data_IF_621845582909
#
_entry.id   IF_621845582909
#
_cell.length_a   1.000
_cell.length_b   1.000
_cell.length_c   1.000
_cell.angle_alpha   90.00
_cell.angle_beta   90.00
_cell.angle_gamma   90.00
#
_symmetry.space_group_name_H-M   'P 1'
#
loop_
_entity.id
_entity.type
_entity.pdbx_description
1 polymer ?
#
# COMPACT_ATOMS: atom_id res chain seq x y z
N UNK A 1 -18.24 -11.03 30.12
CA UNK A 1 -19.03 -9.62 30.49
C UNK A 1 -18.16 -8.16 29.66
N UNK A 2 -17.31 -7.84 29.92
CA UNK A 2 -16.27 -6.97 29.15
C UNK A 2 -16.82 -7.19 27.59
N UNK A 3 -15.79 -8.49 27.15
CA UNK A 3 -15.66 -8.97 25.72
C UNK A 3 -17.05 -9.13 25.29
N UNK A 4 -18.03 -9.77 25.55
CA UNK A 4 -19.30 -9.80 25.41
C UNK A 4 -20.23 -8.57 24.77
N UNK A 5 -19.85 -7.61 25.74
CA UNK A 5 -20.37 -6.38 25.77
C UNK A 5 -19.87 -5.24 24.54
N UNK A 6 -18.61 -5.46 24.36
CA UNK A 6 -17.85 -5.03 23.51
C UNK A 6 -18.35 -5.62 22.02
N UNK A 7 -18.50 -6.83 22.10
CA UNK A 7 -19.00 -7.57 20.96
C UNK A 7 -20.27 -7.58 20.04
N UNK A 8 -21.28 -6.73 21.42
CA UNK A 8 -22.70 -6.58 21.00
C UNK A 8 -22.52 -5.45 20.58
N UNK A 9 -21.62 -4.53 20.66
CA UNK A 9 -21.51 -2.92 20.26
C UNK A 9 -21.33 -3.07 18.76
N UNK A 10 -20.34 -3.83 18.42
CA UNK A 10 -19.66 -4.28 16.94
C UNK A 10 -21.00 -4.53 16.46
N UNK A 11 -21.59 -5.76 16.68
CA UNK A 11 -22.60 -6.45 16.03
C UNK A 11 -23.94 -5.07 16.04
N UNK A 12 -23.92 -4.06 16.81
CA UNK A 12 -25.01 -3.04 16.42
C UNK A 12 -24.63 -1.72 15.82
N UNK A 13 -23.39 -1.63 15.40
CA UNK A 13 -22.82 -0.67 14.39
C UNK A 13 -23.71 -1.10 12.92
N UNK A 14 -23.94 -2.40 12.90
CA UNK A 14 -24.59 -2.91 11.29
C UNK A 14 -25.75 -1.69 11.28
N UNK A 15 -26.05 -1.91 12.45
CA UNK A 15 -28.06 -1.27 12.55
C UNK A 15 -28.41 0.26 13.16
N UNK A 16 -27.19 0.58 13.85
CA UNK A 16 -26.93 2.09 14.66
C UNK A 16 -26.18 2.49 14.58
N UNK A 17 -26.13 4.23 14.64
CA UNK A 17 -24.86 5.07 14.59
C UNK A 17 -24.19 4.53 15.72
N UNK A 18 -22.74 4.64 15.58
CA UNK A 18 -21.72 4.34 16.80
C UNK A 18 -20.77 5.68 16.35
N UNK A 19 -20.59 6.66 17.46
CA UNK A 19 -19.22 7.32 17.02
C UNK A 19 -18.42 6.71 16.62
N UNK A 20 -17.02 7.24 15.50
CA UNK A 20 -16.42 6.24 14.93
C UNK A 20 -14.75 6.31 15.76
N UNK A 21 -14.93 7.11 16.79
CA UNK A 21 -13.56 6.77 18.05
C UNK A 21 -14.41 5.85 18.65
N UNK A 22 -15.47 5.69 19.52
CA UNK A 22 -16.06 4.87 20.34
C UNK A 22 -15.92 3.90 19.11
N UNK A 23 -16.18 3.52 18.15
CA UNK A 23 -16.12 1.98 17.26
C UNK A 23 -14.90 1.35 16.70
N UNK A 24 -13.23 2.49 17.26
CA UNK A 24 -12.33 2.29 16.70
C UNK A 24 -11.91 1.66 18.37
N UNK A 25 -12.53 2.04 19.25
CA UNK A 25 -11.76 1.93 20.85
C UNK A 25 -12.71 0.08 20.91
N UNK A 26 -14.02 -0.22 20.40
CA UNK A 26 -14.24 -1.38 20.40
C UNK A 26 -13.77 -2.46 19.74
N UNK A 27 -13.12 -2.41 18.66
CA UNK A 27 -12.54 -3.04 18.00
C UNK A 27 -11.30 -3.45 18.47
N UNK A 28 -10.63 -2.45 18.64
CA UNK A 28 -9.20 -2.28 19.42
C UNK A 28 -9.12 -3.34 20.64
N UNK A 29 -10.36 -3.29 21.20
CA UNK A 29 -10.72 -3.97 22.63
C UNK A 29 -10.08 -5.75 22.32
N UNK A 30 -11.41 -5.38 21.24
CA UNK A 30 -11.40 -7.12 20.35
C UNK A 30 -10.27 -7.99 20.18
N UNK A 31 -9.73 -6.45 19.31
CA UNK A 31 -8.02 -7.64 18.66
C UNK A 31 -7.12 -7.27 20.07
N UNK A 32 -6.81 -6.78 20.86
CA UNK A 32 -6.33 -7.18 22.29
C UNK A 32 -6.69 -8.26 22.81
N UNK A 33 -7.87 -8.86 22.37
CA UNK A 33 -8.71 -10.09 23.51
C UNK A 33 -8.23 -11.09 22.56
N UNK A 34 -8.04 -10.86 21.47
CA UNK A 34 -7.70 -11.82 20.37
C UNK A 34 -6.19 -12.39 21.02
N UNK A 35 -4.92 -11.36 21.12
CA UNK A 35 -3.90 -11.68 21.57
C UNK A 35 -3.89 -12.59 23.01
N UNK A 36 -4.79 -12.16 23.62
CA UNK A 36 -4.55 -13.11 25.00
C UNK A 36 -5.29 -14.72 24.72
N UNK A 37 -4.41 -15.24 25.74
CA UNK A 37 -4.74 -17.07 25.16
C UNK A 37 -6.26 -17.13 26.13
N UNK A 38 -6.23 -16.21 26.71
CA UNK A 38 -7.62 -16.62 27.77
C UNK A 38 -8.53 -16.25 26.88
N UNK A 39 -8.90 -15.34 26.65
CA UNK A 39 -9.95 -14.36 25.88
C UNK A 39 -9.91 -14.60 24.71
N UNK A 40 -8.79 -15.55 23.91
CA UNK A 40 -8.69 -16.28 22.80
C UNK A 40 -10.10 -17.04 22.27
N UNK A 41 -9.93 -18.26 23.34
CA UNK A 41 -10.67 -19.48 23.55
C UNK A 41 -12.14 -18.75 23.18
N UNK A 42 -12.58 -17.72 23.25
CA UNK A 42 -13.74 -17.02 23.53
C UNK A 42 -14.23 -16.69 22.44
N UNK A 43 -13.40 -15.75 21.98
CA UNK A 43 -13.66 -15.09 20.70
C UNK A 43 -13.34 -15.76 19.53
N UNK A 44 -12.35 -16.89 19.43
CA UNK A 44 -12.36 -17.47 18.20
C UNK A 44 -13.19 -17.89 17.62
N UNK A 45 -14.47 -18.40 18.29
CA UNK A 45 -15.57 -19.18 17.38
C UNK A 45 -16.59 -18.36 16.94
N UNK A 46 -16.27 -17.20 16.99
CA UNK A 46 -16.86 -15.67 16.72
C UNK A 46 -16.42 -14.94 15.25
N UNK A 47 -14.82 -15.17 15.21
CA UNK A 47 -14.02 -13.86 14.76
C UNK A 47 -14.40 -15.03 12.76
N UNK A 48 -15.10 -15.51 12.39
CA UNK A 48 -15.45 -15.75 11.12
C UNK A 48 -16.46 -15.25 11.00
N UNK A 49 -17.56 -14.79 11.51
CA UNK A 49 -18.95 -14.01 11.32
C UNK A 49 -18.55 -12.98 11.56
N UNK A 50 -17.78 -12.42 12.58
CA UNK A 50 -17.58 -10.89 13.11
C UNK A 50 -17.05 -10.24 12.16
N UNK A 51 -15.51 -10.40 11.10
CA UNK A 51 -14.79 -10.60 10.44
C UNK A 51 -15.67 -10.18 9.11
N UNK A 52 -16.40 -11.47 8.41
CA UNK A 52 -17.57 -10.96 7.32
C UNK A 52 -18.32 -9.84 7.44
N UNK A 53 -18.78 -10.18 8.58
CA UNK A 53 -20.26 -9.12 8.62
C UNK A 53 -20.28 -7.44 9.24
N UNK A 54 -19.16 -7.82 10.36
CA UNK A 54 -19.06 -6.37 10.95
C UNK A 54 -17.86 -5.63 10.98
N UNK A 55 -17.02 -6.66 10.45
CA UNK A 55 -15.43 -5.71 10.10
C UNK A 55 -15.27 -5.17 8.93
N UNK A 56 -15.54 -6.20 7.85
CA UNK A 56 -14.77 -6.52 6.46
C UNK A 56 -15.97 -4.81 6.13
N UNK A 57 -17.61 -4.73 6.22
CA UNK A 57 -18.01 -3.57 5.99
C UNK A 57 -17.36 -2.34 6.18
N UNK A 58 -16.86 -1.99 7.18
CA UNK A 58 -15.69 -0.82 7.61
C UNK A 58 -14.30 -0.23 6.78
N UNK A 59 -14.10 -1.17 5.44
CA UNK A 59 -13.06 -1.09 4.88
C UNK A 59 -13.83 -0.62 3.81
N UNK A 60 -14.72 -0.61 4.17
CA UNK A 60 -15.59 0.70 2.52
C UNK A 60 -15.15 2.00 2.74
N UNK A 61 -14.99 2.04 1.05
CA UNK A 61 -14.71 4.02 0.99
C UNK A 61 -16.34 4.44 1.30
N UNK A 62 -15.96 5.65 1.87
CA UNK A 62 -17.19 6.03 2.49
C UNK A 62 -17.15 7.34 1.73
N UNK A 63 -18.61 8.14 2.14
CA UNK A 63 -19.22 8.85 1.31
C UNK A 63 -18.09 10.16 1.39
N UNK A 64 -17.40 10.07 2.85
CA UNK A 64 -16.47 11.44 2.89
C UNK A 64 -15.15 11.46 1.76
N UNK A 65 -14.84 10.21 2.22
CA UNK A 65 -13.57 9.46 1.74
C UNK A 65 -13.76 9.58 -0.46
N UNK A 66 -15.39 9.57 -0.91
CA UNK A 66 -15.29 9.63 -2.04
C UNK A 66 -15.65 11.47 -2.63
N UNK A 67 -16.10 12.06 -1.30
CA UNK A 67 -15.74 13.60 -1.78
C UNK A 67 -14.42 14.22 -1.83
N UNK A 68 -13.72 13.36 -0.22
CA UNK A 68 -12.04 14.46 -0.98
C UNK A 68 -11.40 13.25 -1.85
N UNK A 69 -11.63 12.47 -2.08
CA UNK A 69 -11.25 12.02 -3.58
C UNK A 69 -11.12 12.81 -4.69
N UNK A 70 -12.63 13.75 -4.37
CA UNK A 70 -13.22 14.50 -5.93
C UNK A 70 -12.16 16.47 -5.49
N UNK A 71 -13.17 16.09 -4.69
CA UNK A 71 -12.33 17.90 -4.28
C UNK A 71 -11.06 18.07 -3.73
N UNK A 72 -10.40 17.27 -3.00
CA UNK A 72 -8.65 17.45 -2.71
C UNK A 72 -8.20 16.14 -2.33
N UNK A 73 -7.67 15.49 -3.69
CA UNK A 73 -6.90 14.42 -4.24
C UNK A 73 -5.47 14.14 -3.94
N UNK A 74 -5.03 15.62 -3.47
CA UNK A 74 -3.79 15.63 -2.71
C UNK A 74 -3.80 15.16 -1.03
N UNK A 75 -4.45 15.70 -0.50
CA UNK A 75 -4.83 15.43 1.33
C UNK A 75 -5.63 14.03 1.16
N UNK A 76 -6.30 13.67 0.30
CA UNK A 76 -6.34 12.03 0.24
C UNK A 76 -5.52 11.37 0.17
N UNK A 77 -4.16 11.60 -1.11
CA UNK A 77 -3.09 10.82 -1.18
C UNK A 77 -2.27 11.14 -0.11
N UNK A 78 -2.53 12.10 0.75
CA UNK A 78 -1.43 11.91 1.86
C UNK A 78 -1.86 11.23 3.09
N UNK A 79 -3.43 11.56 3.72
CA UNK A 79 -3.58 10.56 4.67
C UNK A 79 -3.52 8.67 4.22
N UNK A 80 -3.62 8.59 3.15
CA UNK A 80 -3.15 7.18 2.87
C UNK A 80 -1.54 6.98 3.63
N UNK A 81 -0.65 7.46 3.05
CA UNK A 81 0.57 7.65 4.01
C UNK A 81 1.19 7.63 5.02
N UNK A 82 0.14 8.85 5.85
CA UNK A 82 -0.28 9.19 6.98
C UNK A 82 0.01 8.34 8.03
N UNK A 83 0.97 7.82 8.87
CA UNK A 83 0.91 6.81 10.02
C UNK A 83 0.76 7.34 11.45
N UNK A 84 0.32 8.75 11.33
CA UNK A 84 -0.13 9.70 12.88
C UNK A 84 -1.19 8.85 13.39
N UNK A 85 -1.15 8.79 14.41
CA UNK A 85 -2.48 8.22 15.40
C UNK A 85 -3.60 8.64 16.04
N UNK A 86 -3.41 10.52 15.07
CA UNK A 86 -4.68 11.24 14.82
C UNK A 86 -5.76 10.27 14.04
N UNK A 87 -5.06 9.64 13.07
CA UNK A 87 -6.00 9.29 11.73
C UNK A 87 -6.22 7.73 11.93
N UNK A 88 -6.32 6.89 13.51
CA UNK A 88 -6.89 5.80 13.82
C UNK A 88 -8.24 5.95 13.80
N UNK A 89 -8.75 5.86 12.83
CA UNK A 89 -10.67 5.27 12.67
C UNK A 89 -11.00 3.76 12.52
N UNK A 90 -12.59 4.01 12.14
CA UNK A 90 -12.39 2.30 12.35
C UNK A 90 -12.44 1.77 10.93
N UNK A 91 -12.04 2.21 10.03
CA UNK A 91 -11.48 1.43 8.71
C UNK A 91 -10.16 1.00 9.18
N UNK A 92 -9.05 1.81 9.86
CA UNK A 92 -7.56 1.53 10.19
C UNK A 92 -7.54 0.74 11.14
N UNK A 93 -8.70 0.22 12.70
CA UNK A 93 -8.82 -0.50 13.28
C UNK A 93 -9.55 -1.80 12.94
N UNK A 94 -10.32 -1.48 11.96
CA UNK A 94 -10.49 -3.05 11.07
C UNK A 94 -9.70 -3.85 10.42
N UNK A 95 -9.09 -2.76 9.40
CA UNK A 95 -7.14 -4.01 9.21
C UNK A 95 -6.98 -4.68 10.07
N UNK A 96 -6.42 -3.63 11.20
CA UNK A 96 -5.48 -4.11 12.16
C UNK A 96 -6.41 -5.77 13.16
N UNK A 97 -7.31 -5.77 13.13
CA UNK A 97 -8.07 -6.46 13.32
C UNK A 97 -8.12 -8.09 13.00
N UNK A 98 -8.66 -7.46 11.84
CA UNK A 98 -8.09 -8.66 10.69
C UNK A 98 -6.81 -9.03 10.57
N UNK A 99 -6.06 -8.34 10.10
CA UNK A 99 -4.52 -9.17 10.31
C UNK A 99 -4.14 -9.80 11.81
N UNK A 100 -4.79 -9.24 12.73
CA UNK A 100 -4.13 -10.08 14.01
C UNK A 100 -5.41 -10.95 13.82
N UNK A 101 -5.80 -10.76 13.41
CA UNK A 101 -7.16 -12.51 13.51
C UNK A 101 -7.24 -13.41 12.43
N UNK A 102 -6.23 -13.24 11.16
CA UNK A 102 -5.52 -13.91 10.44
C UNK A 102 -3.98 -14.26 10.91
N UNK A 103 -3.79 -13.53 11.79
CA UNK A 103 -1.93 -14.35 12.13
C UNK A 103 -1.97 -15.00 13.12
N UNK A 104 -3.03 -14.62 14.35
CA UNK A 104 -3.19 -15.38 15.27
C UNK A 104 -2.99 -16.86 15.81
N UNK A 105 -2.10 -17.86 15.47
CA UNK A 105 -2.19 -18.89 15.71
C UNK A 105 -2.52 -19.24 17.36
N UNK A 106 -3.94 -20.45 17.97
CA UNK A 106 -3.84 -20.77 18.95
C UNK A 106 -2.94 -21.64 19.69
N UNK A 107 -2.84 -21.24 20.97
CA UNK A 107 -1.18 -22.11 21.62
C UNK A 107 -1.70 -23.77 21.30
N UNK A 108 0.08 -24.15 21.10
CA UNK A 108 0.12 -25.50 20.56
C UNK A 108 -0.60 -26.05 21.93
N UNK A 109 -1.08 -27.41 22.31
CA UNK A 109 -1.20 -28.16 23.33
C UNK A 109 0.01 -28.85 23.72
N UNK A 110 0.07 -28.57 25.24
CA UNK A 110 0.79 -28.85 26.24
C UNK A 110 2.31 -30.34 25.40
N UNK A 111 3.04 -29.75 25.05
CA UNK A 111 3.81 -31.43 25.29
C UNK A 111 3.60 -31.43 23.52
N UNK A 112 3.65 -31.11 22.30
CA UNK A 112 3.72 -31.16 20.98
C UNK A 112 4.19 -30.05 20.41
N UNK A 113 5.84 -30.69 19.92
CA UNK A 113 6.22 -29.53 19.13
C UNK A 113 5.67 -28.83 18.24
N UNK A 114 5.68 -27.30 17.66
CA UNK A 114 5.15 -26.62 17.15
C UNK A 114 5.59 -27.09 15.87
N UNK A 115 4.96 -27.78 14.96
CA UNK A 115 5.30 -27.76 13.63
C UNK A 115 4.17 -26.43 12.94
N UNK A 116 4.84 -25.90 12.31
CA UNK A 116 3.92 -24.57 11.31
C UNK A 116 2.36 -25.17 10.74
N UNK A 117 1.83 -25.40 11.42
CA UNK A 117 0.17 -25.67 10.38
C UNK A 117 0.74 -25.64 9.14
N UNK A 118 -0.34 -26.32 8.25
CA UNK A 118 -0.05 -26.49 6.56
C UNK A 118 -0.70 -25.65 6.44
N UNK A 119 -1.99 -25.03 7.20
CA UNK A 119 -2.63 -23.73 7.31
C UNK A 119 -3.33 -22.96 8.31
N UNK A 120 -3.55 -22.07 8.53
CA UNK A 120 -4.37 -21.09 8.95
C UNK A 120 -6.52 -21.54 8.87
N UNK A 121 -6.76 -21.46 9.84
CA UNK A 121 -8.07 -21.92 9.70
C UNK A 121 -9.07 -21.06 9.36
N UNK A 122 -8.57 -19.11 9.75
CA UNK A 122 -8.80 -17.95 9.97
C UNK A 122 -8.90 -17.60 8.52
N UNK A 123 -7.91 -17.50 8.57
CA UNK A 123 -7.14 -16.99 7.08
C UNK A 123 -7.69 -17.08 6.32
N UNK A 124 -7.89 -18.92 5.67
CA UNK A 124 -8.25 -19.74 4.76
C UNK A 124 -9.53 -19.26 4.29
N UNK A 125 -10.44 -19.12 6.00
CA UNK A 125 -12.17 -18.84 5.21
C UNK A 125 -12.22 -17.35 5.13
N UNK A 126 -11.38 -16.58 5.54
CA UNK A 126 -11.27 -15.05 5.10
C UNK A 126 -11.19 -15.16 3.57
N UNK A 127 -9.49 -15.46 3.42
CA UNK A 127 -9.47 -16.00 2.34
C UNK A 127 -10.74 -15.78 1.04
N UNK A 128 -10.88 -17.04 1.44
CA UNK A 128 -12.30 -17.33 0.24
C UNK A 128 -13.64 -16.67 0.50
N UNK A 129 -13.83 -15.70 1.73
CA UNK A 129 -14.96 -15.22 1.55
C UNK A 129 -14.56 -13.88 0.81
N UNK A 130 -12.85 -13.09 0.43
CA UNK A 130 -12.70 -12.06 -0.24
C UNK A 130 -13.24 -12.88 -1.39
N UNK A 131 -12.84 -13.90 -1.91
CA UNK A 131 -12.45 -14.39 -3.53
C UNK A 131 -13.80 -14.52 -4.17
N UNK A 132 -14.77 -15.13 -2.90
CA UNK A 132 -16.43 -15.27 -3.58
C UNK A 132 -16.86 -13.55 -3.42
N UNK A 133 -16.16 -12.97 -3.14
CA UNK A 133 -16.92 -10.99 -3.38
C UNK A 133 -16.02 -10.90 -4.90
N UNK A 134 -15.26 -11.41 -5.03
CA UNK A 134 -14.50 -10.81 -6.38
C UNK A 134 -15.60 -11.12 -7.23
N UNK A 135 -15.91 -13.06 -6.84
CA UNK A 135 -16.58 -14.02 -8.53
C UNK A 135 -17.19 -13.57 -8.45
N UNK A 136 -18.75 -12.82 -7.01
CA UNK A 136 -20.10 -12.05 -7.56
C UNK A 136 -20.08 -11.05 -7.85
N UNK A 137 -18.65 -9.94 -7.71
CA UNK A 137 -18.49 -8.77 -8.72
C UNK A 137 -18.80 -9.09 -10.01
N UNK A 138 -17.80 -10.30 -10.77
CA UNK A 138 -17.59 -10.33 -11.93
C UNK A 138 -19.02 -10.81 -12.89
N UNK A 139 -19.89 -11.31 -12.18
CA UNK A 139 -20.94 -11.87 -12.19
C UNK A 139 -22.28 -11.30 -11.93
N UNK A 140 -22.38 -9.95 -11.44
CA UNK A 140 -23.40 -9.08 -11.29
C UNK A 140 -23.72 -7.93 -12.14
N UNK A 141 -24.70 -8.01 -12.67
CA UNK A 141 -25.46 -6.64 -13.11
C UNK A 141 -25.26 -5.13 -12.64
N UNK A 142 -24.75 -4.90 -11.14
CA UNK A 142 -24.80 -4.23 -9.61
C UNK A 142 -23.36 -4.67 -9.19
N UNK A 143 -22.45 -3.80 -10.31
CA UNK A 143 -21.01 -4.26 -9.42
C UNK A 143 -20.89 -3.33 -7.98
N UNK A 144 -20.67 -4.19 -6.55
CA UNK A 144 -20.15 -3.21 -5.48
C UNK A 144 -18.74 -3.45 -5.62
N UNK A 145 -18.79 -1.53 -6.24
CA UNK A 145 -16.91 -1.21 -6.63
C UNK A 145 -16.43 -0.92 -5.08
N UNK A 146 -16.66 -0.88 -3.53
CA UNK A 146 -16.34 -0.65 -2.91
C UNK A 146 -16.08 -1.92 -1.74
N UNK A 147 -16.61 -2.86 -2.12
CA UNK A 147 -16.93 -4.17 -1.53
C UNK A 147 -15.32 -4.48 -2.66
N UNK A 148 -15.24 -4.39 -4.26
CA UNK A 148 -14.10 -4.78 -5.05
C UNK A 148 -12.64 -4.04 -4.22
N UNK A 149 -12.92 -3.03 -3.59
CA UNK A 149 -11.50 -2.44 -3.29
C UNK A 149 -11.59 -2.52 -1.86
N UNK A 150 -12.17 -3.31 -1.20
CA UNK A 150 -12.16 -3.58 0.33
C UNK A 150 -11.63 -4.64 0.57
N UNK A 151 -11.95 -5.55 -0.49
CA UNK A 151 -11.85 -6.96 -0.92
C UNK A 151 -10.11 -7.02 -1.02
N UNK A 152 -9.28 -6.23 -2.12
CA UNK A 152 -8.16 -6.12 -2.25
C UNK A 152 -7.38 -5.16 -1.61
N UNK A 153 -7.77 -4.60 -0.98
CA UNK A 153 -7.29 -3.76 0.82
C UNK A 153 -7.05 -4.94 1.18
N UNK A 154 -7.90 -5.66 2.15
CA UNK A 154 -7.64 -7.13 2.88
C UNK A 154 -6.80 -7.91 2.32
N UNK A 155 -7.21 -8.10 1.06
CA UNK A 155 -6.04 -9.27 0.58
C UNK A 155 -4.06 -8.67 0.30
N UNK A 156 -3.87 -7.52 0.02
CA UNK A 156 -2.96 -6.95 0.35
C UNK A 156 -2.39 -6.46 1.43
N UNK A 157 -3.17 -6.29 2.44
CA UNK A 157 -2.75 -6.49 3.44
C UNK A 157 -2.42 -7.50 4.50
N UNK A 158 -2.73 -8.73 3.42
CA UNK A 158 -2.27 -10.01 4.57
C UNK A 158 -1.23 -10.79 3.65
N UNK A 159 -0.11 -9.68 3.16
CA UNK A 159 0.10 -10.52 2.00
C UNK A 159 1.44 -11.12 2.99
N UNK A 160 2.30 -10.78 4.04
CA UNK A 160 3.17 -11.50 5.25
C UNK A 160 2.25 -12.72 5.77
N UNK A 161 1.27 -12.46 5.90
CA UNK A 161 0.42 -14.27 6.55
C UNK A 161 -0.07 -14.91 5.60
N UNK A 162 -0.28 -14.49 3.86
CA UNK A 162 -0.65 -15.42 3.05
C UNK A 162 0.88 -16.28 2.62
N UNK A 163 2.27 -15.63 2.51
CA UNK A 163 3.09 -15.85 2.45
C UNK A 163 3.75 -17.61 3.16
N UNK A 164 3.40 -17.46 4.65
CA UNK A 164 3.47 -18.05 5.22
C UNK A 164 3.28 -19.71 4.88
N UNK A 165 2.12 -19.71 4.90
CA UNK A 165 0.86 -20.80 4.39
C UNK A 165 1.49 -21.11 2.40
N UNK A 166 1.77 -22.16 2.39
CA UNK A 166 2.21 -22.35 0.58
C UNK A 166 0.85 -23.14 0.03
N UNK A 167 0.22 -23.37 0.84
CA UNK A 167 -1.30 -23.88 -0.22
C UNK A 167 -2.41 -22.76 -0.61
N UNK A 168 -1.83 -21.16 0.66
CA UNK A 168 -2.45 -20.14 -0.29
C UNK A 168 -1.69 -19.30 -1.15
N UNK A 169 -0.26 -19.24 -0.90
CA UNK A 169 0.62 -18.59 -1.36
C UNK A 169 0.59 -18.91 -3.03
N UNK A 170 1.15 -20.45 -2.99
CA UNK A 170 0.59 -20.52 -4.12
C UNK A 170 -0.60 -20.48 -5.81
N UNK A 171 -1.59 -19.98 -5.14
CA UNK A 171 -2.55 -19.53 -5.93
C UNK A 171 -2.74 -18.17 -6.35
N UNK A 172 -1.52 -17.14 -5.35
CA UNK A 172 -1.60 -15.88 -5.65
C UNK A 172 -1.50 -15.08 -7.10
N UNK A 173 -0.75 -15.67 -7.73
CA UNK A 173 -0.29 -15.06 -9.01
C UNK A 173 -2.11 -15.52 -9.72
N UNK A 174 -2.61 -16.73 -9.73
CA UNK A 174 -4.13 -16.69 -10.22
C UNK A 174 -4.49 -15.75 -9.77
N UNK A 175 -4.80 -15.35 -8.66
CA UNK A 175 -5.36 -14.83 -7.89
C UNK A 175 -6.19 -13.77 -8.66
N UNK A 176 -4.31 -12.71 -8.78
CA UNK A 176 -3.85 -11.73 -9.46
C UNK A 176 -4.27 -11.09 -10.60
N UNK A 177 -4.13 -12.80 -11.24
CA UNK A 177 -4.19 -12.59 -13.42
C UNK A 177 -5.76 -12.58 -12.83
N UNK A 178 -6.24 -13.50 -12.39
CA UNK A 178 -7.97 -13.12 -12.85
C UNK A 178 -8.40 -12.24 -12.35
N UNK A 179 -8.22 -11.42 -10.97
CA UNK A 179 -9.27 -10.62 -10.23
C UNK A 179 -8.45 -9.35 -10.28
N UNK A 180 -7.50 -9.06 -10.46
CA UNK A 180 -6.77 -7.95 -9.88
C UNK A 180 -6.64 -7.02 -11.70
N UNK A 181 -5.79 -7.90 -12.67
CA UNK A 181 -5.30 -7.34 -13.94
C UNK A 181 -6.36 -6.51 -14.64
N UNK A 182 -7.78 -6.93 -14.44
CA UNK A 182 -8.84 -6.57 -14.98
C UNK A 182 -9.05 -4.86 -14.87
N UNK A 183 -8.93 -4.57 -13.87
CA UNK A 183 -9.51 -3.39 -12.45
C UNK A 183 -8.23 -1.99 -12.81
N UNK A 184 -7.44 -2.35 -13.45
CA UNK A 184 -6.50 -1.36 -14.07
C UNK A 184 -7.49 -0.60 -15.03
N UNK A 185 -8.03 -1.22 -15.91
CA UNK A 185 -9.22 -0.32 -16.64
C UNK A 185 -10.56 0.19 -15.99
N UNK A 186 -10.88 0.04 -14.76
CA UNK A 186 -11.82 0.05 -14.34
C UNK A 186 -12.18 1.86 -14.49
N UNK A 187 -13.40 1.83 -14.68
CA UNK A 187 -14.18 3.04 -14.78
C UNK A 187 -13.51 4.33 -13.74
N UNK A 188 -13.71 3.43 -12.03
CA UNK A 188 -14.22 4.51 -11.06
C UNK A 188 -12.40 4.17 -10.46
N UNK A 189 -11.85 5.24 -10.65
CA UNK A 189 -10.39 5.93 -9.82
C UNK A 189 -9.82 5.28 -8.97
N UNK A 190 -10.35 5.16 -7.40
CA UNK A 190 -10.33 4.37 -6.66
C UNK A 190 -9.54 3.00 -6.84
N UNK A 191 -10.76 2.37 -7.67
CA UNK A 191 -10.43 0.84 -7.48
C UNK A 191 -9.29 0.46 -9.00
N UNK A 192 -8.98 1.36 -9.89
CA UNK A 192 -7.40 1.65 -10.62
C UNK A 192 -6.32 1.41 -9.56
N UNK A 193 -6.31 2.77 -8.79
CA UNK A 193 -5.29 2.69 -7.62
C UNK A 193 -5.48 1.67 -6.94
N UNK A 194 -6.08 1.15 -5.96
CA UNK A 194 -5.84 -0.16 -5.38
C UNK A 194 -5.26 -1.32 -6.66
N UNK A 195 -6.09 -1.42 -7.12
CA UNK A 195 -5.01 -2.19 -8.30
C UNK A 195 -3.49 -2.63 -8.66
N UNK A 196 -3.01 -0.93 -8.55
CA UNK A 196 -1.51 -1.03 -8.42
C UNK A 196 -0.80 -1.28 -7.12
N UNK A 197 -1.79 -0.86 -5.92
CA UNK A 197 -1.23 -1.08 -5.04
C UNK A 197 -1.01 -2.46 -4.40
N UNK A 198 -2.24 -3.28 -4.80
CA UNK A 198 -2.04 -4.31 -4.63
C UNK A 198 -0.80 -5.65 -4.90
N UNK A 199 -0.53 -5.14 -6.52
CA UNK A 199 0.45 -5.76 -7.01
C UNK A 199 1.73 -5.05 -6.77
N UNK A 200 1.96 -3.69 -6.36
CA UNK A 200 3.03 -3.68 -5.30
C UNK A 200 3.00 -4.28 -3.86
N UNK A 201 2.10 -4.73 -3.20
CA UNK A 201 2.43 -5.51 -2.18
C UNK A 201 2.58 -7.16 -2.07
N UNK A 202 2.44 -7.21 -3.50
CA UNK A 202 2.90 -9.05 -4.15
C UNK A 202 4.51 -8.60 -4.34
N UNK A 203 5.13 -7.68 -4.34
CA UNK A 203 6.38 -7.33 -4.91
C UNK A 203 7.31 -8.20 -4.79
N UNK A 204 7.35 -9.43 -3.95
CA UNK A 204 8.46 -10.30 -3.63
C UNK A 204 8.08 -12.11 -3.81
N UNK A 205 6.44 -11.84 -4.14
CA UNK A 205 5.92 -12.66 -5.29
C UNK A 205 7.04 -13.49 -6.88
N UNK A 206 7.17 -14.53 -6.70
CA UNK A 206 7.99 -15.11 -7.36
C UNK A 206 6.63 -15.23 -8.57
N UNK A 207 6.50 -14.82 -9.62
CA UNK A 207 5.55 -14.89 -10.99
C UNK A 207 6.09 -15.97 -11.32
N UNK A 208 5.48 -16.84 -11.99
CA UNK A 208 5.97 -18.07 -12.80
C UNK A 208 5.32 -17.73 -14.34
N UNK A 209 4.27 -16.64 -13.97
CA UNK A 209 3.62 -16.59 -15.90
C UNK A 209 4.37 -15.11 -15.83
N UNK A 210 6.10 -15.24 -16.59
CA UNK A 210 6.84 -14.04 -16.37
C UNK A 210 5.85 -12.96 -17.64
N UNK A 211 5.31 -13.70 -18.88
CA UNK A 211 4.49 -12.37 -19.56
C UNK A 211 3.23 -12.33 -18.92
N UNK A 212 2.42 -12.74 -17.93
CA UNK A 212 1.54 -11.94 -17.28
C UNK A 212 1.64 -10.80 -16.61
N UNK A 213 3.20 -11.51 -15.67
CA UNK A 213 3.44 -10.39 -14.63
C UNK A 213 4.06 -8.96 -15.35
N UNK A 214 4.71 -9.47 -16.94
CA UNK A 214 5.23 -8.02 -17.73
C UNK A 214 3.97 -6.74 -17.94
N UNK A 215 2.89 -7.79 -18.57
CA UNK A 215 1.37 -7.14 -18.50
C UNK A 215 1.56 -6.47 -17.29
N UNK A 216 1.27 -7.13 -16.49
CA UNK A 216 0.42 -6.26 -15.01
C UNK A 216 1.84 -4.89 -14.51
N UNK A 217 2.75 -5.27 -14.68
CA UNK A 217 4.00 -4.14 -14.65
C UNK A 217 3.60 -2.64 -15.89
N UNK A 218 3.11 -3.20 -17.01
CA UNK A 218 3.38 -2.21 -17.89
C UNK A 218 1.80 -1.81 -17.76
N UNK A 219 0.67 -2.57 -17.25
CA UNK A 219 -0.69 -1.72 -16.67
C UNK A 219 -0.33 -0.51 -15.25
N UNK A 220 0.81 -1.15 -14.15
CA UNK A 220 1.18 -0.21 -13.67
C UNK A 220 1.95 1.10 -14.17
N UNK A 221 2.60 1.04 -15.12
CA UNK A 221 3.40 2.01 -15.74
C UNK A 221 2.70 2.88 -16.44
N UNK A 222 1.53 2.25 -17.25
CA UNK A 222 0.02 3.32 -17.97
C UNK A 222 -0.19 4.16 -17.03
N UNK A 223 -0.85 3.35 -15.46
CA UNK A 223 -0.98 4.02 -14.47
C UNK A 223 -0.38 5.50 -14.47
N UNK A 224 0.78 5.83 -14.27
CA UNK A 224 1.95 6.55 -14.35
C UNK A 224 1.00 7.85 -14.77
N UNK A 225 0.11 7.97 -15.65
CA UNK A 225 -0.58 8.90 -16.84
C UNK A 225 -1.35 9.01 -16.57
N UNK A 226 -2.42 8.76 -15.23
CA UNK A 226 -3.99 8.57 -15.02
C UNK A 226 -4.62 9.76 -14.68
N UNK A 227 -5.53 9.96 -15.03
CA UNK A 227 -6.62 11.28 -14.78
C UNK A 227 -6.25 11.52 -13.41
N UNK A 228 -6.50 10.57 -12.23
CA UNK A 228 -6.50 11.03 -11.16
C UNK A 228 -5.12 10.74 -10.32
N UNK A 229 -4.84 11.80 -9.86
CA UNK A 229 -3.95 11.63 -8.98
C UNK A 229 -2.77 10.90 -7.80
N UNK A 230 -4.16 10.11 -7.09
CA UNK A 230 -3.87 9.11 -6.25
C UNK A 230 -3.77 7.89 -7.21
N UNK A 231 -4.09 7.72 -8.17
CA UNK A 231 -3.70 6.46 -8.67
C UNK A 231 -2.77 6.84 -9.31
N UNK A 232 -1.68 7.53 -9.87
CA UNK A 232 -0.24 8.56 -10.54
C UNK A 232 0.16 7.94 -9.15
N UNK A 233 0.00 8.15 -7.90
CA UNK A 233 1.10 8.39 -6.96
C UNK A 233 1.14 7.09 -6.93
N UNK A 234 -0.24 5.95 -6.13
CA UNK A 234 0.16 5.14 -6.19
C UNK A 234 1.09 4.21 -7.10
N UNK A 235 0.29 4.25 -8.14
CA UNK A 235 1.34 3.35 -9.55
C UNK A 235 2.83 3.71 -9.33
N UNK A 236 2.92 5.21 -9.32
CA UNK A 236 4.77 4.98 -8.91
C UNK A 236 5.57 4.93 -7.61
N UNK A 237 4.66 4.73 -6.78
CA UNK A 237 5.36 3.89 -5.26
C UNK A 237 5.17 2.28 -4.89
N UNK A 238 4.15 1.66 -6.26
CA UNK A 238 4.02 0.85 -6.63
C UNK A 238 5.11 0.32 -7.37
N UNK A 239 5.60 0.85 -8.42
CA UNK A 239 6.48 0.57 -9.74
C UNK A 239 7.49 0.10 -9.00
N UNK A 240 8.04 1.34 -8.14
CA UNK A 240 10.17 1.33 -7.75
C UNK A 240 10.11 -0.16 -7.02
N UNK A 241 9.01 -0.84 -6.38
CA UNK A 241 9.31 -2.24 -5.24
C UNK A 241 9.70 -3.23 -5.93
N UNK A 242 9.07 -3.15 -7.60
CA UNK A 242 9.88 -4.27 -8.36
C UNK A 242 11.43 -4.07 -9.34
N UNK A 243 11.84 -2.92 -9.21
CA UNK A 243 13.25 -2.32 -9.56
C UNK A 243 14.22 -2.90 -8.98
N UNK A 244 13.96 -4.16 -8.22
CA UNK A 244 15.51 -5.20 -7.73
C UNK A 244 15.34 -6.22 -8.68
N UNK A 245 13.88 -6.30 -10.08
CA UNK A 245 13.90 -7.19 -10.71
C UNK A 245 14.83 -7.29 -12.02
N UNK A 246 15.41 -7.59 -12.21
CA UNK A 246 16.52 -7.66 -13.32
C UNK A 246 15.14 -7.49 -15.03
N UNK A 247 14.18 -8.42 -14.88
CA UNK A 247 13.35 -8.66 -15.94
C UNK A 247 12.72 -6.99 -16.49
N UNK A 248 12.39 -6.71 -14.70
CA UNK A 248 11.50 -5.14 -14.85
C UNK A 248 12.43 -4.29 -14.98
N UNK A 249 13.59 -4.21 -14.99
CA UNK A 249 14.67 -2.85 -14.56
C UNK A 249 14.66 -3.16 -16.43
N UNK A 250 15.09 -4.41 -17.04
CA UNK A 250 15.67 -4.42 -18.78
C UNK A 250 14.08 -3.80 -19.80
N UNK A 251 12.86 -4.37 -18.84
CA UNK A 251 11.70 -3.64 -19.60
C UNK A 251 11.39 -2.49 -19.36
N UNK A 252 11.88 -1.60 -18.34
CA UNK A 252 11.83 -0.09 -18.13
C UNK A 252 12.29 0.66 -18.61
N UNK A 253 13.98 0.11 -19.36
CA UNK A 253 14.85 0.50 -19.87
C UNK A 253 14.81 1.47 -20.89
N UNK A 254 13.99 1.37 -21.88
CA UNK A 254 13.76 2.13 -22.94
C UNK A 254 12.78 3.37 -22.66
N UNK A 255 12.41 3.86 -21.14
CA UNK A 255 11.44 4.44 -21.13
C UNK A 255 12.09 5.68 -19.96
N UNK A 256 13.01 4.83 -19.54
CA UNK A 256 13.66 6.06 -18.29
C UNK A 256 13.60 7.28 -18.34
N UNK A 257 13.91 7.74 -19.34
CA UNK A 257 14.08 9.23 -19.39
C UNK A 257 12.20 9.75 -19.28
N UNK A 258 11.07 8.98 -19.44
CA UNK A 258 10.14 8.99 -19.38
C UNK A 258 9.53 9.19 -18.09
N UNK A 259 10.08 8.43 -17.07
CA UNK A 259 9.93 7.65 -15.67
C UNK A 259 10.64 9.04 -14.98
N UNK A 260 11.97 9.28 -15.09
CA UNK A 260 12.57 10.23 -14.23
C UNK A 260 11.93 11.15 -14.36
N UNK A 261 10.49 11.72 -15.35
CA UNK A 261 10.43 13.35 -15.74
C UNK A 261 8.51 13.01 -15.07
N UNK A 262 8.64 11.86 -15.10
CA UNK A 262 6.89 11.38 -14.39
C UNK A 262 7.24 11.52 -12.60
N UNK A 263 8.62 10.97 -12.46
CA UNK A 263 8.13 11.23 -10.94
C UNK A 263 8.84 12.72 -10.51
N UNK A 264 9.31 13.65 -11.16
CA UNK A 264 9.58 14.39 -10.60
C UNK A 264 8.76 15.49 -10.95
N UNK A 265 7.41 15.54 -11.84
CA UNK A 265 6.47 15.66 -12.29
C UNK A 265 5.61 15.50 -10.90
N UNK A 266 5.60 14.12 -10.27
CA UNK A 266 4.46 14.13 -9.28
C UNK A 266 5.08 14.80 -7.99
N UNK A 267 6.15 14.55 -7.60
CA UNK A 267 6.97 15.50 -6.56
C UNK A 267 6.71 17.00 -6.86
N UNK A 268 6.52 17.61 -7.80
CA UNK A 268 6.14 18.92 -7.71
C UNK A 268 4.53 19.30 -7.58
N UNK A 269 3.55 18.14 -7.99
CA UNK A 269 2.77 18.10 -7.88
C UNK A 269 1.92 17.71 -6.39
N UNK A 270 3.09 16.66 -5.45
CA UNK A 270 2.53 16.20 -3.90
C UNK A 270 4.26 15.74 -3.54
N UNK A 271 4.15 16.47 -2.58
CA UNK A 271 5.12 16.58 -1.31
C UNK A 271 5.10 15.13 -0.58
N UNK A 272 5.52 14.29 -1.29
CA UNK A 272 5.86 12.49 -0.42
C UNK A 272 6.92 12.03 -0.67
N UNK A 273 7.45 11.73 0.43
CA UNK A 273 8.70 10.88 1.17
C UNK A 273 8.89 9.41 -0.32
N UNK A 274 7.60 8.75 0.13
CA UNK A 274 7.71 8.03 -0.99
C UNK A 274 8.21 8.08 -2.46
N UNK A 275 7.72 9.23 -3.10
CA UNK A 275 8.18 9.83 -4.39
C UNK A 275 9.56 9.80 -4.47
N UNK A 276 10.23 10.65 -3.32
CA UNK A 276 11.72 10.64 -3.32
C UNK A 276 12.43 9.20 -3.13
N UNK A 277 11.73 8.25 -2.25
CA UNK A 277 12.26 7.25 -2.26
C UNK A 277 12.35 6.34 -3.59
N UNK A 278 11.13 6.64 -4.16
CA UNK A 278 11.03 6.03 -5.45
C UNK A 278 12.03 5.94 -6.61
N UNK A 279 12.16 7.52 -6.60
CA UNK A 279 13.13 8.39 -7.35
C UNK A 279 14.65 7.59 -7.31
N UNK A 280 15.08 7.53 -5.67
CA UNK A 280 16.14 7.08 -5.01
C UNK A 280 16.40 5.67 -6.07
N UNK A 281 15.36 4.78 -6.04
CA UNK A 281 15.13 3.36 -6.14
C UNK A 281 15.62 3.30 -7.85
N UNK A 282 15.33 3.93 -8.74
CA UNK A 282 15.02 4.25 -10.08
C UNK A 282 16.76 4.65 -10.55
N UNK A 283 17.51 5.56 -9.25
CA UNK A 283 18.63 5.96 -9.53
C UNK A 283 19.74 4.63 -9.00
N UNK A 284 19.18 4.00 -8.07
CA UNK A 284 20.05 2.63 -7.62
C UNK A 284 19.99 1.57 -8.85
N UNK A 285 18.76 1.46 -9.63
CA UNK A 285 18.73 -0.22 -10.13
C UNK A 285 19.35 0.45 -11.66
N UNK A 286 19.42 1.61 -12.30
CA UNK A 286 20.12 2.40 -13.49
C UNK A 286 21.48 2.68 -13.51
N UNK A 287 21.94 3.28 -12.33
CA UNK A 287 23.69 3.28 -12.06
C UNK A 287 23.60 4.40 -12.85
N UNK A 288 24.82 4.03 -13.58
CA UNK A 288 25.55 4.65 -15.12
C UNK A 288 24.97 5.51 -16.39
N UNK A 289 23.45 5.08 -16.38
CA UNK A 289 22.65 5.66 -17.20
C UNK A 289 21.58 6.39 -16.92
N UNK A 290 21.75 7.04 -15.59
CA UNK A 290 21.12 8.14 -14.87
C UNK A 290 22.43 9.27 -15.44
N UNK A 291 23.51 9.30 -15.39
CA UNK A 291 24.60 10.31 -16.19
C UNK A 291 24.00 11.36 -16.89
N UNK A 292 22.84 10.82 -18.06
CA UNK A 292 22.42 12.17 -18.87
C UNK A 292 21.67 13.11 -17.85
N UNK A 293 21.06 12.80 -17.32
CA UNK A 293 19.87 13.55 -16.12
C UNK A 293 20.41 14.07 -15.07
N UNK A 294 21.72 13.73 -14.17
CA UNK A 294 21.99 13.66 -13.18
C UNK A 294 21.92 15.29 -12.75
N UNK A 295 22.36 16.29 -13.33
CA UNK A 295 22.66 17.51 -13.43
C UNK A 295 21.10 18.04 -13.19
N UNK A 296 19.76 17.50 -13.57
CA UNK A 296 18.68 17.85 -13.69
C UNK A 296 17.77 17.28 -12.90
N UNK A 297 18.40 16.02 -12.47
CA UNK A 297 17.61 15.17 -10.92
C UNK A 297 18.37 16.46 -9.64
N UNK A 298 19.42 16.66 -9.57
CA UNK A 298 20.37 17.13 -8.52
C UNK A 298 19.30 18.63 -8.71
N UNK A 299 18.81 18.91 -9.74
CA UNK A 299 18.42 20.56 -9.36
C UNK A 299 17.21 20.56 -8.87
N UNK A 300 16.17 19.70 -9.66
CA UNK A 300 15.02 19.52 -9.14
C UNK A 300 14.60 18.83 -7.58
N UNK A 301 15.46 18.13 -6.98
CA UNK A 301 15.76 17.70 -6.12
C UNK A 301 15.97 18.96 -5.09
N UNK A 302 16.77 19.55 -5.43
CA UNK A 302 17.61 20.61 -4.84
C UNK A 302 16.53 21.90 -4.26
N UNK A 303 15.63 22.01 -5.59
CA UNK A 303 14.00 22.55 -5.88
C UNK A 303 13.32 22.65 -5.17
N UNK A 304 12.63 21.13 -4.78
CA UNK A 304 12.50 20.29 -4.23
C UNK A 304 12.35 19.97 -2.64
N UNK A 305 13.51 20.32 -2.10
CA UNK A 305 14.02 20.36 -0.65
C UNK A 305 14.14 21.79 -0.21
N UNK A 306 14.20 22.94 -0.87
CA UNK A 306 14.17 24.44 -0.65
C UNK A 306 12.38 24.36 -0.27
N UNK A 307 11.31 23.97 -1.06
CA UNK A 307 10.06 23.63 -1.13
C UNK A 307 9.70 23.41 0.42
N UNK A 308 10.08 22.08 0.45
CA UNK A 308 10.11 21.44 1.82
C UNK A 308 10.52 21.45 3.30
N UNK A 309 11.35 22.72 3.06
CA UNK A 309 12.46 23.31 4.15
C UNK A 309 11.82 24.53 4.78
N UNK A 310 10.97 24.79 3.62
CA UNK A 310 10.37 26.29 3.90
C UNK A 310 9.49 26.33 4.93
N UNK A 311 9.94 27.78 6.01
CA UNK A 311 9.11 27.60 7.28
C UNK A 311 7.54 27.92 7.16
N UNK A 312 7.00 26.75 7.28
CA UNK A 312 5.24 26.80 7.27
C UNK A 312 4.63 27.31 8.90
N UNK A 313 3.51 28.15 8.90
CA UNK A 313 3.04 29.06 10.19
C UNK A 313 2.58 28.16 10.97
N UNK A 314 2.37 27.24 10.96
CA UNK A 314 1.97 26.18 11.95
C UNK A 314 2.74 24.78 12.74
N UNK A 315 2.23 25.06 14.00
CA UNK A 315 3.04 24.38 14.90
C UNK A 315 3.20 22.40 14.44
N UNK A 316 2.36 22.00 13.33
CA UNK A 316 2.91 20.30 12.88
C UNK A 316 4.37 20.46 12.42
N UNK A 317 4.75 19.60 13.02
CA UNK A 317 6.43 19.20 11.76
C UNK A 317 5.59 18.67 10.63
N UNK A 318 5.81 18.69 9.52
CA UNK A 318 5.45 18.15 8.43
C UNK A 318 6.06 17.26 7.56
N UNK A 319 5.20 15.94 7.35
CA UNK A 319 5.53 15.26 6.29
C UNK A 319 6.49 15.58 5.51
N UNK A 320 6.87 16.71 4.88
CA UNK A 320 7.29 17.71 4.38
C UNK A 320 9.05 17.48 4.80
N UNK A 321 9.15 17.26 6.34
CA UNK A 321 10.75 16.92 6.46
C UNK A 321 10.94 16.18 6.32
N UNK A 322 10.24 14.62 6.36
CA UNK A 322 10.87 13.47 6.11
C UNK A 322 11.10 13.53 4.73
N UNK A 323 10.52 14.12 3.71
CA UNK A 323 10.82 13.97 2.17
C UNK A 323 11.79 15.25 2.26
N UNK A 324 11.87 16.25 2.77
CA UNK A 324 13.56 17.11 2.18
C UNK A 324 14.45 16.40 2.32
N UNK A 325 14.60 14.99 3.62
CA UNK A 325 16.17 14.49 4.13
C UNK A 325 15.88 13.31 3.61
N UNK A 326 14.98 12.57 2.57
CA UNK A 326 15.16 12.00 1.19
C UNK A 326 15.49 12.73 0.22
N UNK A 327 15.23 13.79 -0.30
CA UNK A 327 15.93 14.64 -1.17
C UNK A 327 17.51 15.04 -1.05
N UNK A 328 17.69 14.96 -0.15
CA UNK A 328 19.69 15.03 0.64
C UNK A 328 19.82 14.04 0.45
N UNK A 329 19.24 12.78 0.88
CA UNK A 329 19.76 11.48 0.92
C UNK A 329 20.18 10.85 -1.09
N UNK A 330 18.79 11.08 -1.71
CA UNK A 330 19.07 10.82 -3.15
C UNK A 330 20.42 11.60 -3.95
N UNK A 331 20.43 12.84 -3.39
CA UNK A 331 21.80 13.65 -3.83
C UNK A 331 22.18 12.95 -3.55
N UNK A 332 22.89 12.95 -2.55
CA UNK A 332 24.51 12.17 -1.93
C UNK A 332 24.73 10.84 -2.70
N UNK A 333 22.92 9.45 -3.31
CA UNK A 333 23.22 9.01 -3.67
C UNK A 333 23.91 9.00 -5.35
N UNK A 334 23.45 9.88 -6.03
CA UNK A 334 23.44 10.56 -7.12
C UNK A 334 25.51 11.13 -7.06
N UNK A 335 25.42 11.63 -5.84
CA UNK A 335 27.11 11.68 -5.81
C UNK A 335 28.01 10.45 -5.99
N UNK A 336 27.84 10.01 -5.07
CA UNK A 336 28.55 8.58 -4.86
C UNK A 336 28.27 7.76 -5.87
N UNK A 337 27.22 7.22 -6.48
CA UNK A 337 27.00 6.62 -7.77
C UNK A 337 28.13 7.21 -9.17
N UNK A 338 28.44 8.58 -9.09
CA UNK A 338 28.75 8.92 -10.74
C UNK A 338 30.03 9.55 -10.05
N UNK A 339 30.42 10.15 -9.05
CA UNK A 339 31.61 10.74 -8.79
C UNK A 339 32.94 9.79 -9.47
N UNK A 340 32.91 8.64 -9.30
CA UNK A 340 33.87 7.79 -9.06
C UNK A 340 33.98 7.55 -10.84
N UNK A 341 33.30 7.34 -11.78
CA UNK A 341 33.24 7.25 -13.05
C UNK A 341 33.11 8.58 -13.52
N UNK A 342 32.56 9.86 -13.08
CA UNK A 342 32.41 10.81 -14.12
C UNK A 342 32.38 12.69 -13.17
N UNK A 343 34.04 12.54 -12.71
CA UNK A 343 34.45 13.52 -11.62
C UNK A 343 33.57 14.83 -12.57
N UNK A 344 33.93 15.42 -14.17
CA UNK A 344 33.14 16.10 -14.46
C UNK A 344 31.75 16.54 -14.09
N UNK A 345 30.88 15.69 -13.72
CA UNK A 345 29.77 15.35 -13.40
C UNK A 345 29.51 16.36 -12.08
N UNK A 346 30.19 16.24 -11.47
CA UNK A 346 30.74 16.26 -9.49
C UNK A 346 30.77 17.54 -10.18
N UNK A 347 31.87 18.36 -10.48
CA UNK A 347 32.05 19.79 -10.68
C UNK A 347 30.89 20.69 -11.24
N UNK A 348 29.79 19.59 -11.84
CA UNK A 348 28.50 20.57 -12.22
C UNK A 348 27.37 20.76 -11.60
N UNK A 349 27.51 19.30 -10.55
CA UNK A 349 26.40 19.17 -9.13
C UNK A 349 26.59 20.18 -8.20
N UNK A 350 27.81 20.26 -7.75
CA UNK A 350 28.36 20.68 -6.41
C UNK A 350 28.08 22.68 -6.24
N UNK A 351 28.05 23.08 -6.94
CA UNK A 351 27.80 24.19 -7.25
C UNK A 351 26.11 23.66 -7.21
N UNK A 352 25.45 23.20 -7.74
CA UNK A 352 23.56 23.58 -7.48
C UNK A 352 23.37 22.95 -5.61
N UNK A 353 24.46 21.97 -5.53
CA UNK A 353 23.81 21.32 -4.03
C UNK A 353 24.14 21.99 -3.00
N UNK A 354 25.05 23.32 -2.94
CA UNK A 354 26.11 24.08 -2.39
C UNK A 354 25.01 25.07 -2.05
N UNK A 355 24.18 25.59 -2.77
CA UNK A 355 23.22 26.85 -2.96
C UNK A 355 21.89 26.64 -2.15
#
# INVERSE_FOLDING_TARGET
>A
MFLDWNVAILKSSSTKHIESETLSYVIKYITQAIKNPRTYSIINPLLPELLTNYVFPLLFITQADALEWDENPDEFTRKMYDISPIFYTPRTAALDMITIACSHLPPAPKGVVKKTPDSHPILTQFIQFLLKILAESDNSAQVNVRAIDSAFLALGSLVDEIEKFPSISGELEGILKQFVLKQFKNQIGFVRMRACWVYGQFYELEFKDVEAFKVAIQCVFEALSDSDLPVRVVAAVSLHKFLDNNVIVDMLRPVLAELLTIYLKLMNEIELEELVFGLEQLVKAYGDEIKPFALRLTQELVDAFKRMSAPTSDEDIPDSALAASACVDTINKIIQMLGPSSPEIIDQIEPVSTK
#
